data_IF_129117698078
#
_entry.id   IF_129117698078
#
_cell.length_a   1.000
_cell.length_b   1.000
_cell.length_c   1.000
_cell.angle_alpha   90.00
_cell.angle_beta   90.00
_cell.angle_gamma   90.00
#
_symmetry.space_group_name_H-M   'P 1'
#
loop_
_entity.id
_entity.type
_entity.pdbx_description
1 polymer ?
#
# COMPACT_ATOMS: atom_id res chain seq x y z
N UNK A 1 13.82 -10.70 -51.51
CA UNK A 1 12.83 -10.17 -52.55
C UNK A 1 13.04 -9.08 -53.15
N UNK A 2 13.60 -8.66 -54.16
CA UNK A 2 14.19 -7.60 -55.05
C UNK A 2 12.97 -6.88 -55.88
N UNK A 3 12.64 -5.70 -55.87
CA UNK A 3 12.07 -4.91 -57.30
C UNK A 3 12.20 -3.47 -56.76
N UNK A 4 13.20 -2.82 -57.42
CA UNK A 4 14.04 -1.93 -58.38
C UNK A 4 13.40 -0.72 -58.65
N UNK A 5 14.29 0.44 -58.52
CA UNK A 5 14.10 1.47 -59.72
C UNK A 5 13.71 2.58 -60.49
N UNK A 6 13.61 3.71 -60.00
CA UNK A 6 13.88 4.85 -61.34
C UNK A 6 13.81 5.70 -60.79
N UNK A 7 15.45 6.27 -61.66
CA UNK A 7 15.98 7.58 -61.05
C UNK A 7 15.21 8.23 -62.84
N UNK A 8 14.58 9.77 -63.13
CA UNK A 8 15.18 10.40 -63.81
C UNK A 8 15.07 12.02 -63.55
N UNK A 9 16.26 12.69 -64.05
CA UNK A 9 16.33 14.14 -64.06
C UNK A 9 15.57 14.76 -64.71
N UNK A 10 15.20 16.13 -64.47
CA UNK A 10 14.68 16.96 -65.77
C UNK A 10 14.55 18.61 -64.81
N UNK A 11 15.66 19.38 -65.05
CA UNK A 11 15.62 20.94 -65.16
C UNK A 11 14.22 21.41 -66.19
N UNK A 12 13.67 22.64 -65.99
CA UNK A 12 13.21 23.28 -66.29
C UNK A 12 12.77 24.69 -66.11
N UNK A 13 12.86 25.90 -65.47
CA UNK A 13 12.53 27.26 -66.17
C UNK A 13 11.29 27.34 -65.85
N UNK A 14 10.83 28.60 -65.23
CA UNK A 14 10.31 29.31 -65.31
C UNK A 14 9.08 29.43 -65.51
N UNK A 15 8.57 30.21 -63.91
CA UNK A 15 7.09 31.32 -64.17
C UNK A 15 6.69 31.68 -62.97
N UNK A 16 7.29 33.37 -62.94
CA UNK A 16 6.72 33.72 -60.96
C UNK A 16 4.95 34.00 -61.54
N UNK A 17 4.70 33.42 -60.62
CA UNK A 17 3.02 33.75 -60.20
C UNK A 17 3.06 34.23 -58.68
N UNK A 18 2.71 34.88 -58.08
CA UNK A 18 2.42 35.43 -57.12
C UNK A 18 1.56 34.78 -56.38
N UNK A 19 2.13 33.86 -55.24
CA UNK A 19 1.41 33.35 -54.40
C UNK A 19 0.88 33.81 -53.25
N UNK A 20 -0.10 34.59 -52.93
CA UNK A 20 -0.76 35.33 -51.29
C UNK A 20 -0.19 34.17 -50.26
N UNK A 21 0.62 34.68 -49.78
CA UNK A 21 1.06 34.25 -48.32
C UNK A 21 -0.42 34.63 -47.62
N UNK A 22 -1.18 33.30 -47.25
CA UNK A 22 -2.45 33.36 -46.32
C UNK A 22 -1.32 33.05 -45.20
N UNK A 23 -1.19 34.23 -44.30
CA UNK A 23 -0.63 34.09 -42.65
C UNK A 23 -1.89 33.33 -42.15
N UNK A 24 -1.82 31.77 -42.14
CA UNK A 24 -2.66 30.83 -41.63
C UNK A 24 -2.40 30.99 -40.33
N UNK A 25 -2.84 31.97 -38.96
CA UNK A 25 -2.76 31.44 -37.58
C UNK A 25 -2.93 30.61 -37.30
N UNK A 26 -1.80 30.41 -36.78
CA UNK A 26 -1.26 29.00 -35.87
C UNK A 26 -1.99 29.83 -34.94
N UNK A 27 -3.49 29.08 -34.23
CA UNK A 27 -4.17 29.20 -33.16
C UNK A 27 -2.95 27.97 -32.40
N UNK A 28 -2.64 28.23 -31.44
CA UNK A 28 -2.17 27.42 -30.38
C UNK A 28 -3.08 25.88 -30.42
N UNK A 29 -2.55 25.10 -30.80
CA UNK A 29 -3.06 23.61 -30.05
C UNK A 29 -3.45 23.95 -28.92
N UNK A 30 -4.32 24.50 -28.34
CA UNK A 30 -4.61 23.32 -26.83
C UNK A 30 -4.05 21.97 -26.56
N UNK A 31 -2.93 21.61 -26.13
CA UNK A 31 -2.62 20.46 -25.91
C UNK A 31 -3.80 20.00 -25.00
N UNK A 32 -4.53 18.84 -25.50
CA UNK A 32 -5.46 18.07 -24.90
C UNK A 32 -5.04 17.64 -23.49
N UNK A 33 -5.96 18.18 -22.52
CA UNK A 33 -5.48 17.12 -20.73
C UNK A 33 -5.17 15.59 -21.15
N UNK A 34 -4.40 15.47 -20.69
CA UNK A 34 -3.58 14.01 -20.58
C UNK A 34 -3.98 13.55 -19.26
N UNK A 35 -4.64 12.58 -19.44
CA UNK A 35 -5.22 11.91 -18.43
C UNK A 35 -4.31 10.51 -18.04
N UNK A 36 -3.32 10.52 -17.55
CA UNK A 36 -2.48 9.50 -17.01
C UNK A 36 -2.95 8.33 -16.57
N UNK A 37 -2.98 6.79 -17.07
CA UNK A 37 -3.39 6.14 -16.75
C UNK A 37 -2.34 4.86 -16.47
N UNK A 38 -1.46 4.96 -16.12
CA UNK A 38 -0.23 3.95 -15.58
C UNK A 38 -0.67 3.08 -14.32
N UNK A 39 -1.50 3.99 -13.37
CA UNK A 39 -1.68 3.47 -11.77
C UNK A 39 -2.87 3.34 -11.68
N UNK A 40 -3.77 3.23 -13.03
CA UNK A 40 -5.06 2.83 -12.42
C UNK A 40 -5.55 1.57 -11.20
N UNK A 41 -6.64 2.00 -10.55
CA UNK A 41 -7.75 2.67 -11.12
C UNK A 41 -7.42 4.07 -10.36
N UNK A 42 -6.12 4.34 -10.11
CA UNK A 42 -5.85 6.39 -9.97
C UNK A 42 -5.33 6.59 -11.12
N UNK A 43 -5.90 7.70 -11.54
CA UNK A 43 -6.21 8.88 -12.71
C UNK A 43 -5.61 10.25 -12.12
N UNK A 44 -3.98 10.89 -12.83
CA UNK A 44 -3.82 11.87 -13.00
C UNK A 44 -4.05 13.10 -13.73
N UNK A 45 -4.49 13.80 -13.20
CA UNK A 45 -5.10 15.19 -14.61
C UNK A 45 -3.77 16.13 -14.66
N UNK A 46 -3.53 15.92 -15.65
CA UNK A 46 -2.13 17.12 -15.92
C UNK A 46 -2.63 18.72 -15.90
N UNK A 47 -3.96 18.62 -16.14
CA UNK A 47 -4.83 20.13 -16.24
C UNK A 47 -4.69 20.14 -14.74
N UNK A 48 -5.20 19.75 -14.14
CA UNK A 48 -5.35 19.52 -12.88
C UNK A 48 -4.15 18.74 -11.76
N UNK A 49 -2.51 19.01 -11.59
CA UNK A 49 -2.25 18.88 -11.09
C UNK A 49 -1.83 18.03 -9.47
N UNK A 50 -2.79 18.92 -8.82
CA UNK A 50 -2.68 18.66 -7.11
C UNK A 50 -3.99 17.91 -7.12
N UNK A 51 -4.71 17.15 -7.76
CA UNK A 51 -5.88 16.00 -8.33
C UNK A 51 -5.33 14.52 -8.60
N UNK A 52 -5.42 13.75 -7.75
CA UNK A 52 -5.28 12.43 -8.24
C UNK A 52 -7.07 12.06 -7.94
N UNK A 53 -7.53 11.24 -8.90
CA UNK A 53 -9.00 10.24 -8.83
C UNK A 53 -8.93 8.94 -8.55
N UNK A 54 -9.24 8.45 -7.91
CA UNK A 54 -9.68 6.71 -7.55
C UNK A 54 -10.86 6.56 -8.54
N UNK A 55 -11.01 5.89 -9.16
CA UNK A 55 -12.88 5.46 -10.20
C UNK A 55 -12.22 3.83 -10.63
N UNK A 56 -12.73 3.26 -9.35
CA UNK A 56 -13.12 1.41 -9.70
C UNK A 56 -12.79 0.89 -8.42
N UNK A 57 -12.84 -0.37 -8.58
CA UNK A 57 -12.38 -1.45 -6.91
C UNK A 57 -11.52 -1.23 -6.84
N UNK A 58 -11.34 -1.45 -5.06
CA UNK A 58 -10.27 -1.53 -3.79
C UNK A 58 -9.90 -2.84 -3.79
N UNK A 59 -8.64 -3.35 -4.34
CA UNK A 59 -8.11 -4.96 -4.33
C UNK A 59 -6.94 -4.73 -4.12
N UNK A 60 -6.20 -5.25 -3.89
CA UNK A 60 -4.63 -5.96 -3.74
C UNK A 60 -3.37 -5.25 -4.24
N UNK A 61 -3.90 -4.86 -5.51
CA UNK A 61 -2.65 -3.76 -6.33
C UNK A 61 -3.16 -2.52 -6.25
N UNK A 62 -4.31 -2.33 -5.21
CA UNK A 62 -4.38 -0.52 -5.33
C UNK A 62 -4.06 0.69 -4.24
N UNK A 63 -3.20 -0.12 -3.11
CA UNK A 63 -2.25 0.20 -2.50
C UNK A 63 -1.05 0.51 -3.03
N UNK A 64 -0.57 -0.03 -3.50
CA UNK A 64 0.42 -0.13 -4.16
C UNK A 64 0.64 0.75 -5.32
N UNK A 65 -0.18 0.78 -6.16
CA UNK A 65 -0.63 1.64 -7.58
C UNK A 65 -0.75 3.14 -6.78
N UNK A 66 -1.33 3.33 -5.37
CA UNK A 66 -1.89 4.67 -5.01
C UNK A 66 -0.04 5.53 -4.56
N UNK A 67 0.65 4.55 -3.69
CA UNK A 67 1.86 4.53 -3.24
C UNK A 67 2.67 5.28 -4.18
N UNK A 68 2.71 4.53 -5.61
CA UNK A 68 2.90 4.99 -6.83
C UNK A 68 3.17 5.97 -7.52
N UNK A 69 1.32 6.30 -7.23
CA UNK A 69 1.07 7.50 -7.64
C UNK A 69 1.83 8.58 -7.44
N UNK A 70 1.42 8.54 -5.59
CA UNK A 70 1.79 10.00 -5.24
C UNK A 70 3.89 9.82 -4.93
N UNK A 71 4.47 9.14 -5.19
CA UNK A 71 5.80 8.89 -5.49
C UNK A 71 6.19 9.77 -6.99
N UNK A 72 5.15 9.41 -7.51
CA UNK A 72 5.72 9.97 -9.31
C UNK A 72 4.53 11.74 -9.50
N UNK A 73 4.12 11.64 -8.32
CA UNK A 73 3.11 12.81 -8.35
C UNK A 73 3.46 14.02 -7.21
N UNK A 74 4.35 14.24 -6.69
CA UNK A 74 4.62 14.59 -5.54
C UNK A 74 3.62 15.87 -4.87
N UNK A 75 3.26 16.49 -5.79
CA UNK A 75 2.27 17.86 -5.88
C UNK A 75 0.74 17.72 -5.51
N UNK A 76 0.66 16.12 -5.78
CA UNK A 76 -1.12 15.89 -5.18
C UNK A 76 -1.11 16.50 -3.81
N UNK A 77 -2.31 17.11 -3.77
CA UNK A 77 -2.80 17.15 -2.26
C UNK A 77 -4.06 16.40 -2.07
N UNK A 78 -4.67 16.32 -3.31
CA UNK A 78 -6.36 16.07 -3.22
C UNK A 78 -6.52 14.85 -4.05
N UNK A 79 -7.27 13.99 -3.06
CA UNK A 79 -7.93 12.65 -3.38
C UNK A 79 -9.51 12.51 -4.07
N UNK A 80 -9.67 12.35 -5.47
CA UNK A 80 -11.37 12.08 -5.64
C UNK A 80 -11.36 10.51 -5.60
N UNK A 81 -12.65 10.48 -5.03
CA UNK A 81 -12.71 9.12 -4.58
C UNK A 81 -14.26 8.93 -5.14
N UNK A 82 -14.20 7.97 -6.14
CA UNK A 82 -15.38 7.26 -6.44
C UNK A 82 -15.23 5.88 -6.98
N UNK A 83 -15.29 4.95 -5.80
CA UNK A 83 -15.22 3.53 -5.71
C UNK A 83 -16.32 2.98 -4.59
N UNK A 84 -17.11 1.85 -5.23
CA UNK A 84 -17.66 0.84 -4.75
C UNK A 84 -17.45 0.16 -3.46
N UNK A 85 -15.70 0.46 -3.45
CA UNK A 85 -15.00 -0.34 -2.11
C UNK A 85 -14.47 -1.46 -2.69
N UNK A 86 -14.04 -2.42 -2.00
CA UNK A 86 -13.54 -3.52 -1.96
C UNK A 86 -13.30 -4.70 -0.88
N UNK A 87 -11.71 -5.00 -0.65
CA UNK A 87 -11.22 -5.22 0.37
C UNK A 87 -11.15 -4.65 1.59
N UNK A 88 -11.28 -5.19 2.77
CA UNK A 88 -10.97 -4.25 3.65
C UNK A 88 -9.93 -3.64 4.42
N UNK A 89 -9.09 -4.75 3.65
CA UNK A 89 -7.31 -4.32 4.28
C UNK A 89 -6.63 -3.53 3.49
N UNK A 90 -6.75 -3.64 2.20
CA UNK A 90 -6.29 -2.72 1.18
C UNK A 90 -7.20 -0.90 1.41
N UNK A 91 -8.32 -1.26 1.70
CA UNK A 91 -9.14 -0.09 2.25
C UNK A 91 -8.38 0.75 3.69
N UNK A 92 -8.08 0.36 4.59
CA UNK A 92 -7.57 0.55 6.27
C UNK A 92 -5.97 0.84 5.26
N UNK A 93 -5.32 0.02 4.67
CA UNK A 93 -3.41 0.48 4.53
C UNK A 93 -4.09 1.68 3.93
N UNK A 94 -4.52 1.97 2.63
CA UNK A 94 -4.74 3.41 1.65
C UNK A 94 -5.23 4.59 2.70
N UNK A 95 -6.01 4.08 3.60
CA UNK A 95 -6.41 5.10 4.41
C UNK A 95 -5.24 5.76 5.36
N UNK A 96 -4.40 4.75 6.25
CA UNK A 96 -3.20 5.34 6.77
C UNK A 96 -2.14 5.84 5.89
N UNK A 97 -2.18 5.30 4.42
CA UNK A 97 -1.28 6.26 3.51
C UNK A 97 -1.99 7.76 3.19
N UNK A 98 -3.40 7.36 2.99
CA UNK A 98 -3.94 8.65 2.72
C UNK A 98 -3.56 10.19 3.74
N UNK A 99 -3.67 9.10 5.25
CA UNK A 99 -3.41 10.26 6.21
C UNK A 99 -2.10 10.39 6.65
N UNK A 100 -1.30 9.65 6.66
CA UNK A 100 0.42 10.29 6.66
C UNK A 100 0.71 11.14 5.32
N UNK A 101 0.45 11.12 4.19
CA UNK A 101 0.63 12.00 3.18
C UNK A 101 0.01 13.42 3.46
N UNK A 102 -1.24 13.74 4.23
CA UNK A 102 -2.09 14.28 4.88
C UNK A 102 -2.96 15.37 3.71
N UNK A 103 -3.37 13.83 2.90
CA UNK A 103 -4.07 14.53 1.37
C UNK A 103 -5.52 14.55 2.14
N UNK A 104 -6.12 15.42 1.45
CA UNK A 104 -7.30 15.95 1.15
C UNK A 104 -8.06 15.03 0.36
N UNK A 105 -9.92 14.99 0.92
CA UNK A 105 -10.45 13.87 0.46
C UNK A 105 -11.91 14.52 -0.04
N UNK A 106 -11.98 14.02 -1.32
CA UNK A 106 -13.62 14.37 -1.89
C UNK A 106 -14.01 13.43 -2.63
N UNK A 107 -15.53 13.80 -2.44
CA UNK A 107 -16.44 13.02 -3.17
C UNK A 107 -16.86 13.45 -4.13
N UNK A 108 -17.05 13.96 -5.61
CA UNK A 108 -16.92 14.30 -6.90
C UNK A 108 -18.98 14.53 -6.87
N UNK A 109 -19.67 15.27 -7.37
CA UNK A 109 -21.08 15.18 -7.40
C UNK A 109 -21.92 13.99 -8.18
N UNK A 110 -20.82 13.07 -8.72
CA UNK A 110 -21.38 11.97 -9.13
C UNK A 110 -20.98 10.85 -8.85
N UNK A 111 -19.87 11.51 -8.08
CA UNK A 111 -19.34 10.30 -7.18
C UNK A 111 -19.94 9.41 -6.11
N UNK A 112 -19.86 7.82 -6.02
CA UNK A 112 -19.54 7.08 -5.09
C UNK A 112 -18.97 6.66 -4.17
N UNK A 113 -18.98 6.37 -3.24
CA UNK A 113 -17.73 6.31 -1.83
C UNK A 113 -18.38 5.50 -0.99
N UNK A 114 -18.35 4.26 -1.31
CA UNK A 114 -18.63 3.09 -0.35
C UNK A 114 -17.98 1.85 0.06
N UNK A 115 -18.19 1.38 1.06
CA UNK A 115 -17.84 0.02 1.76
C UNK A 115 -16.58 0.77 2.12
N UNK A 116 -15.13 -0.12 1.70
CA UNK A 116 -13.75 0.27 1.75
C UNK A 116 -13.13 1.25 1.77
N UNK A 117 -14.35 2.29 0.01
CA UNK A 117 -13.63 3.62 0.17
C UNK A 117 -14.02 4.65 0.77
N UNK A 118 -15.22 4.32 2.13
CA UNK A 118 -15.56 5.03 2.79
C UNK A 118 -14.36 4.96 4.07
N UNK A 119 -13.14 4.02 3.78
CA UNK A 119 -12.27 4.36 5.15
C UNK A 119 -11.17 5.59 4.74
N UNK A 120 -11.08 4.99 3.25
CA UNK A 120 -10.26 6.25 2.46
C UNK A 120 -10.67 7.38 2.56
N UNK A 121 -11.81 8.04 2.53
CA UNK A 121 -12.78 9.35 2.83
C UNK A 121 -12.15 9.70 4.22
N UNK A 122 -12.70 9.26 5.52
CA UNK A 122 -12.35 9.68 6.99
C UNK A 122 -10.91 9.18 6.86
N UNK A 123 -9.91 9.05 6.28
CA UNK A 123 -8.39 9.48 6.55
C UNK A 123 -7.63 10.71 6.10
N UNK A 124 -8.70 11.47 5.11
CA UNK A 124 -8.49 12.98 4.78
C UNK A 124 -8.58 13.52 5.84
N UNK A 125 -7.31 14.72 5.79
CA UNK A 125 -6.88 15.61 6.68
C UNK A 125 -7.92 16.75 6.59
N UNK A 126 -8.85 16.94 5.34
CA UNK A 126 -9.79 17.56 4.93
C UNK A 126 -10.95 17.28 4.44
N UNK A 127 -12.35 16.79 4.24
CA UNK A 127 -13.01 16.14 3.94
C UNK A 127 -13.90 16.73 3.31
N UNK A 128 -14.00 16.76 1.77
CA UNK A 128 -15.63 17.24 1.17
C UNK A 128 -16.05 16.31 0.73
N UNK A 129 -17.55 16.92 0.50
CA UNK A 129 -18.49 15.46 -0.28
C UNK A 129 -19.97 16.57 -1.18
N UNK A 130 -19.26 16.44 -2.52
CA UNK A 130 -20.94 16.67 -3.27
C UNK A 130 -21.49 15.07 -3.47
N UNK A 131 -21.36 13.96 -3.91
CA UNK A 131 -21.71 12.98 -3.67
C UNK A 131 -22.10 12.36 -2.44
N UNK A 132 -21.90 10.98 -2.59
CA UNK A 132 -22.83 9.58 -1.84
C UNK A 132 -21.76 8.94 -0.54
N UNK A 133 -21.55 9.10 0.62
CA UNK A 133 -21.16 8.25 1.25
C UNK A 133 -21.65 7.08 1.75
N UNK A 134 -21.34 6.03 1.69
CA UNK A 134 -22.04 4.68 2.22
C UNK A 134 -21.25 3.70 3.40
N UNK A 135 -22.05 3.10 4.19
CA UNK A 135 -21.05 2.36 5.26
C UNK A 135 -22.06 1.29 5.21
N UNK A 136 -21.11 0.01 5.63
CA UNK A 136 -22.20 -1.19 6.37
C UNK A 136 -20.98 -1.95 7.08
N UNK A 137 -21.37 -2.73 7.99
CA UNK A 137 -20.28 -3.82 8.62
C UNK A 137 -19.66 -4.74 7.39
N UNK A 138 -18.63 -5.59 7.86
CA UNK A 138 -17.38 -6.00 7.33
C UNK A 138 -18.51 -7.87 7.19
N UNK A 139 -18.58 -7.90 5.94
CA UNK A 139 -19.16 -9.59 5.87
C UNK A 139 -17.81 -10.43 6.68
N UNK A 140 -18.19 -11.52 6.78
CA UNK A 140 -17.48 -13.19 7.61
C UNK A 140 -17.77 -13.16 8.95
N UNK A 141 -17.63 -11.35 9.33
CA UNK A 141 -17.42 -11.06 11.45
C UNK A 141 -17.96 -12.18 12.11
N UNK A 142 -18.98 -13.22 11.30
CA UNK A 142 -19.38 -14.31 12.41
C UNK A 142 -19.01 -15.77 11.93
N UNK A 143 -18.06 -15.50 11.11
CA UNK A 143 -17.63 -17.05 10.84
C UNK A 143 -16.34 -17.82 11.52
N UNK A 144 -15.44 -16.67 11.24
CA UNK A 144 -14.33 -16.65 12.27
C UNK A 144 -14.52 -15.54 13.96
N UNK A 145 -14.47 -15.79 14.56
CA UNK A 145 -14.32 -15.08 16.38
C UNK A 145 -13.31 -14.38 16.25
N UNK A 146 -11.91 -14.54 15.95
CA UNK A 146 -10.69 -13.91 16.20
C UNK A 146 -10.25 -13.51 15.09
N UNK A 147 -10.56 -13.68 13.94
CA UNK A 147 -10.22 -12.64 12.69
C UNK A 147 -11.29 -11.54 12.85
N UNK A 148 -12.42 -11.50 13.20
CA UNK A 148 -13.84 -10.86 12.85
C UNK A 148 -12.91 -9.52 14.42
N UNK A 149 -12.26 -10.16 15.53
CA UNK A 149 -12.09 -9.15 16.34
C UNK A 149 -10.71 -8.51 15.86
N UNK A 150 -9.86 -9.09 15.84
CA UNK A 150 -8.80 -8.13 14.94
C UNK A 150 -8.98 -7.21 14.08
N UNK A 151 -9.85 -7.12 13.03
CA UNK A 151 -10.08 -6.86 12.07
C UNK A 151 -11.19 -5.60 12.24
N UNK A 152 -12.06 -6.07 13.30
CA UNK A 152 -12.87 -5.07 13.61
C UNK A 152 -12.26 -4.11 14.73
N UNK A 153 -11.46 -4.39 15.48
CA UNK A 153 -10.60 -3.54 16.35
C UNK A 153 -9.64 -2.72 15.45
N UNK A 154 -9.16 -2.56 14.75
CA UNK A 154 -8.26 -2.06 13.31
C UNK A 154 -9.37 -1.02 12.64
N UNK A 155 -10.41 -1.09 12.33
CA UNK A 155 -11.51 -0.43 11.79
C UNK A 155 -12.19 0.62 12.61
N UNK A 156 -12.05 0.56 13.54
CA UNK A 156 -12.34 1.10 15.27
C UNK A 156 -11.51 2.36 15.04
N UNK A 157 -10.10 1.70 15.67
CA UNK A 157 -8.94 2.50 16.09
C UNK A 157 -8.70 3.27 14.61
N UNK A 158 -9.06 2.73 13.27
CA UNK A 158 -8.60 3.89 12.41
C UNK A 158 -9.79 4.75 12.46
N UNK A 159 -11.19 4.84 12.68
CA UNK A 159 -12.16 5.52 12.18
C UNK A 159 -11.85 6.39 13.83
N UNK A 160 -11.29 5.80 14.76
CA UNK A 160 -11.20 6.75 16.39
C UNK A 160 -9.86 7.83 15.84
N UNK A 161 -8.75 7.27 15.27
CA UNK A 161 -7.67 8.43 14.60
C UNK A 161 -8.14 9.25 13.80
N UNK A 162 -8.87 9.38 12.83
CA UNK A 162 -9.47 10.03 11.90
C UNK A 162 -10.91 10.93 12.34
N UNK A 163 -11.28 10.98 13.06
CA UNK A 163 -11.87 11.51 14.48
C UNK A 163 -13.74 11.36 13.40
N UNK A 164 -13.76 10.61 13.40
CA UNK A 164 -14.97 10.40 13.02
C UNK A 164 -16.03 10.02 13.57
N UNK A 165 -17.42 10.62 13.75
CA UNK A 165 -18.35 10.69 14.60
C UNK A 165 -18.44 9.51 15.04
N UNK A 166 -18.97 9.20 16.33
CA UNK A 166 -19.15 7.58 16.68
C UNK A 166 -21.00 7.19 16.31
N UNK A 167 -21.44 8.25 15.99
CA UNK A 167 -23.27 7.93 15.41
C UNK A 167 -22.39 7.00 13.82
N UNK A 168 -21.53 7.41 13.07
CA UNK A 168 -21.03 6.99 11.66
C UNK A 168 -20.94 5.48 12.27
N UNK A 169 -19.82 5.36 13.19
CA UNK A 169 -19.07 4.41 13.08
C UNK A 169 -20.71 3.35 13.78
N UNK A 170 -21.54 3.62 14.60
CA UNK A 170 -22.80 2.85 15.21
C UNK A 170 -23.25 2.32 13.80
N UNK A 171 -23.54 3.23 12.99
CA UNK A 171 -24.24 2.99 11.52
C UNK A 171 -23.90 2.53 10.88
N UNK A 172 -22.57 2.21 10.82
CA UNK A 172 -21.59 1.25 9.68
C UNK A 172 -21.98 -0.17 10.41
N UNK A 173 -22.19 -0.48 11.70
CA UNK A 173 -21.85 -2.02 12.22
C UNK A 173 -23.29 -2.28 12.20
N UNK A 174 -24.27 -1.80 12.93
CA UNK A 174 -25.44 -1.46 12.60
C UNK A 174 -26.45 -1.96 11.19
N UNK A 175 -25.13 -1.74 10.21
CA UNK A 175 -26.15 -1.60 8.95
C UNK A 175 -25.16 -3.37 8.28
N UNK A 176 -26.39 -4.24 7.94
CA UNK A 176 -25.74 -5.75 7.62
C UNK A 176 -25.31 -5.87 6.30
N UNK A 177 -24.24 -6.77 6.30
CA UNK A 177 -23.10 -6.02 4.52
C UNK A 177 -23.81 -6.81 3.18
N UNK A 178 -25.36 -7.19 3.06
CA UNK A 178 -25.89 -7.21 2.19
C UNK A 178 -26.69 -5.71 1.84
N UNK A 179 -26.80 -4.92 2.62
CA UNK A 179 -27.32 -3.26 3.03
C UNK A 179 -26.26 -2.37 2.81
N UNK A 180 -26.31 -1.23 2.31
CA UNK A 180 -25.53 0.42 2.33
C UNK A 180 -26.36 0.98 3.10
N UNK A 181 -25.53 1.88 3.84
CA UNK A 181 -26.59 3.01 4.48
C UNK A 181 -25.82 4.26 4.23
N UNK A 182 -26.59 4.87 3.09
CA UNK A 182 -26.19 6.16 2.31
C UNK A 182 -26.14 7.44 2.53
N UNK A 183 -25.12 8.31 3.12
CA UNK A 183 -25.46 9.83 3.71
C UNK A 183 -25.26 10.19 2.64
N UNK A 184 -25.95 11.47 2.18
CA UNK A 184 -26.01 12.58 1.04
C UNK A 184 -24.91 13.53 2.23
N UNK A 185 -24.62 14.65 1.04
CA UNK A 185 -23.60 15.99 1.65
C UNK A 185 -24.29 16.25 2.72
N UNK A 186 -25.49 16.90 2.35
CA UNK A 186 -26.72 17.58 3.93
C UNK A 186 -26.36 16.66 5.03
N UNK A 187 -26.40 15.19 5.26
CA UNK A 187 -26.20 14.62 6.45
C UNK A 187 -25.04 14.30 7.15
N UNK A 188 -23.94 14.24 6.13
CA UNK A 188 -22.40 14.69 6.70
C UNK A 188 -22.45 15.76 6.89
N UNK A 189 -22.68 17.30 6.52
CA UNK A 189 -22.28 18.18 6.96
C UNK A 189 -23.10 18.55 8.33
N UNK A 190 -24.27 17.78 8.88
CA UNK A 190 -24.46 18.12 10.16
C UNK A 190 -24.29 17.51 10.84
N UNK A 191 -22.97 16.72 11.01
CA UNK A 191 -22.34 15.62 11.53
C UNK A 191 -21.35 15.82 11.94
N UNK A 192 -20.39 17.47 11.38
CA UNK A 192 -19.82 17.98 11.28
C UNK A 192 -18.73 16.68 10.88
N UNK A 193 -18.45 16.14 9.60
CA UNK A 193 -17.69 14.99 9.11
C UNK A 193 -17.27 16.01 7.88
N UNK A 194 -17.35 16.98 7.57
CA UNK A 194 -17.02 18.04 6.43
C UNK A 194 -16.26 19.09 6.48
N UNK A 195 -15.23 19.28 6.12
CA UNK A 195 -14.30 20.46 6.62
C UNK A 195 -13.33 19.48 7.16
N UNK A 196 -11.98 20.50 7.66
CA UNK A 196 -11.20 20.07 8.18
C UNK A 196 -11.49 19.16 9.14
N UNK A 197 -10.41 17.66 8.94
CA UNK A 197 -11.00 16.96 10.09
C UNK A 197 -11.02 17.36 11.28
N UNK A 198 -11.50 17.03 12.81
CA UNK A 198 -11.24 17.35 13.83
C UNK A 198 -10.50 16.82 14.49
N UNK A 199 -9.15 17.35 14.84
CA UNK A 199 -8.10 17.00 15.63
C UNK A 199 -9.27 16.17 17.28
N UNK A 200 -9.00 14.86 16.97
CA UNK A 200 -9.71 14.27 18.04
C UNK A 200 -8.36 14.50 18.89
N UNK A 201 -8.48 15.24 19.95
CA UNK A 201 -7.55 15.38 21.43
C UNK A 201 -7.16 13.93 21.43
N UNK A 202 -6.26 13.09 20.76
CA UNK A 202 -5.11 12.58 21.26
C UNK A 202 -4.85 13.15 21.99
N UNK A 203 -5.12 12.97 23.59
CA UNK A 203 -3.72 13.51 24.76
C UNK A 203 -2.62 12.82 24.16
N UNK A 204 -2.16 13.00 22.90
CA UNK A 204 -0.62 12.86 23.28
C UNK A 204 -0.03 14.07 23.76
N UNK A 205 0.51 13.71 25.17
CA UNK A 205 1.53 14.88 25.97
C UNK A 205 2.31 15.40 24.45
N UNK A 206 1.69 16.85 24.90
CA UNK A 206 2.61 17.97 23.56
C UNK A 206 4.27 17.42 24.18
N UNK A 207 4.48 16.81 22.99
CA UNK A 207 5.74 16.17 22.75
C UNK A 207 6.99 17.45 22.19
N UNK A 208 7.79 17.61 23.34
CA UNK A 208 7.93 18.43 23.31
C UNK A 208 9.20 18.34 21.88
N UNK A 209 9.81 19.21 21.21
CA UNK A 209 10.52 19.36 19.84
C UNK A 209 11.92 19.24 20.48
N UNK A 210 11.98 17.57 20.70
CA UNK A 210 13.10 17.10 20.55
C UNK A 210 13.64 16.40 18.94
N UNK A 211 14.79 16.40 19.24
CA UNK A 211 15.18 16.21 17.79
C UNK A 211 14.37 14.46 17.49
N UNK A 212 14.11 14.52 16.05
CA UNK A 212 13.59 13.42 15.73
C UNK A 212 14.14 12.08 16.75
N UNK A 213 12.96 11.04 17.43
CA UNK A 213 13.40 10.17 18.00
C UNK A 213 13.27 9.30 16.58
N UNK A 214 14.90 8.69 16.20
CA UNK A 214 14.73 7.80 15.33
C UNK A 214 13.83 7.01 15.28
N UNK A 215 12.63 6.46 14.99
CA UNK A 215 12.31 5.02 15.37
C UNK A 215 12.08 4.16 13.65
N UNK A 216 13.15 4.39 13.05
CA UNK A 216 13.41 4.14 12.14
C UNK A 216 14.45 2.49 12.20
N UNK A 217 13.90 1.40 11.43
CA UNK A 217 14.53 0.54 11.84
C UNK A 217 15.49 -0.02 10.72
N UNK A 218 17.17 -0.26 11.51
CA UNK A 218 18.04 -0.80 10.70
C UNK A 218 18.20 -1.40 10.88
N UNK A 219 19.13 -2.44 9.99
CA UNK A 219 20.19 -3.63 10.11
C UNK A 219 21.50 -3.07 10.62
N UNK A 220 21.88 -1.74 10.41
CA UNK A 220 22.92 -1.42 11.32
C UNK A 220 22.64 -1.48 12.71
N UNK A 221 21.65 -1.68 13.28
CA UNK A 221 21.17 -1.08 14.74
C UNK A 221 20.15 -2.48 15.09
N UNK A 222 20.90 -3.65 15.22
CA UNK A 222 20.18 -4.71 15.22
C UNK A 222 19.00 -4.79 16.61
N UNK A 223 19.34 -3.84 17.83
CA UNK A 223 19.12 -3.80 18.79
C UNK A 223 17.45 -2.45 18.38
N UNK A 224 17.32 -1.72 17.06
CA UNK A 224 16.16 -1.61 16.69
C UNK A 224 15.15 -2.81 16.57
N UNK A 225 14.96 -3.86 16.18
CA UNK A 225 14.70 -5.20 15.91
C UNK A 225 13.87 -5.68 16.91
N UNK A 226 14.86 -5.86 17.96
CA UNK A 226 14.50 -6.15 19.34
C UNK A 226 13.61 -5.27 20.13
N UNK A 227 13.64 -4.33 19.85
CA UNK A 227 12.99 -3.31 20.55
C UNK A 227 11.41 -3.22 20.25
N UNK A 228 11.13 -3.27 18.49
CA UNK A 228 10.20 -3.66 18.00
C UNK A 228 9.51 -4.21 18.31
N UNK A 229 9.85 -5.95 18.50
CA UNK A 229 9.22 -7.34 18.76
C UNK A 229 8.90 -7.46 20.28
N UNK A 230 9.77 -6.47 20.99
CA UNK A 230 9.52 -6.21 22.57
C UNK A 230 8.56 -5.85 22.89
N UNK A 231 8.34 -4.83 22.11
CA UNK A 231 6.76 -4.05 22.43
C UNK A 231 5.65 -4.70 22.17
N UNK A 232 5.76 -6.10 21.39
CA UNK A 232 4.90 -6.68 20.76
C UNK A 232 4.60 -7.98 22.10
N UNK A 233 5.30 -8.09 23.08
CA UNK A 233 4.95 -9.09 23.62
C UNK A 233 5.98 -10.27 23.18
N UNK A 234 6.96 -10.32 22.45
CA UNK A 234 7.39 -11.48 22.41
C UNK A 234 8.61 -11.86 22.25
N UNK A 235 9.22 -11.27 23.09
CA UNK A 235 10.34 -11.22 24.71
C UNK A 235 11.43 -11.68 23.14
N UNK A 236 11.96 -10.79 22.45
CA UNK A 236 12.99 -11.22 21.50
C UNK A 236 14.28 -11.37 21.98
N UNK A 237 15.44 -12.50 20.98
CA UNK A 237 16.76 -12.26 21.79
C UNK A 237 17.25 -12.11 20.46
N UNK A 238 18.34 -11.46 21.00
CA UNK A 238 19.51 -10.77 20.37
C UNK A 238 20.64 -11.85 19.92
N UNK A 239 21.07 -12.37 19.12
CA UNK A 239 22.10 -13.21 19.28
C UNK A 239 23.31 -13.13 17.98
N UNK A 240 24.31 -14.08 17.55
CA UNK A 240 24.27 -14.53 16.11
C UNK A 240 24.35 -15.39 15.92
N UNK A 241 24.45 -15.58 14.15
CA UNK A 241 24.66 -16.45 13.72
C UNK A 241 25.63 -17.25 13.51
N UNK A 242 26.35 -18.49 12.42
CA UNK A 242 27.27 -19.26 12.14
C UNK A 242 28.42 -18.45 11.95
N UNK A 243 28.10 -17.53 11.50
CA UNK A 243 29.40 -16.87 10.66
C UNK A 243 29.55 -15.46 11.64
N UNK A 244 28.76 -15.10 12.66
CA UNK A 244 28.97 -14.18 13.62
C UNK A 244 28.41 -12.71 13.38
N UNK A 245 27.08 -13.15 12.05
CA UNK A 245 26.17 -11.92 11.61
C UNK A 245 25.59 -11.75 12.62
N UNK A 246 24.72 -10.51 13.66
CA UNK A 246 23.58 -10.80 14.43
C UNK A 246 22.05 -11.01 13.90
N UNK A 247 21.83 -11.69 14.18
CA UNK A 247 20.05 -12.29 14.49
C UNK A 247 19.34 -11.99 15.46
N UNK A 248 17.84 -11.76 15.54
CA UNK A 248 17.09 -11.82 16.28
C UNK A 248 15.88 -13.11 16.22
N UNK A 249 15.70 -13.69 17.54
CA UNK A 249 14.94 -14.43 17.30
C UNK A 249 13.66 -14.05 17.74
N UNK A 250 12.89 -13.72 17.54
CA UNK A 250 11.22 -14.27 17.96
C UNK A 250 10.22 -14.78 18.27
N UNK A 251 9.18 -15.06 18.71
CA UNK A 251 8.13 -15.88 18.95
C UNK A 251 6.91 -15.03 18.33
N UNK A 252 5.84 -15.51 17.66
CA UNK A 252 4.52 -15.68 16.77
C UNK A 252 4.24 -16.72 17.22
N UNK A 253 2.89 -16.94 17.83
CA UNK A 253 1.67 -17.84 17.74
C UNK A 253 2.64 -19.67 18.46
N UNK A 254 3.61 -18.93 19.56
CA UNK A 254 4.18 -19.65 20.49
C UNK A 254 5.67 -20.46 19.61
N UNK A 255 5.77 -19.97 18.25
CA UNK A 255 6.79 -20.62 17.22
C UNK A 255 7.43 -19.74 17.43
N UNK A 256 9.41 -20.14 17.50
CA UNK A 256 10.17 -19.35 16.88
C UNK A 256 10.09 -19.34 15.57
N UNK A 257 10.37 -17.63 15.17
CA UNK A 257 10.59 -16.96 14.03
C UNK A 257 11.91 -16.27 13.94
N UNK A 258 12.98 -16.08 13.03
CA UNK A 258 14.19 -16.28 12.84
C UNK A 258 14.36 -14.75 11.91
N UNK A 259 14.94 -13.65 12.16
CA UNK A 259 15.63 -12.49 11.43
C UNK A 259 17.03 -12.30 11.51
N UNK A 260 17.61 -12.70 10.50
CA UNK A 260 19.09 -12.63 9.81
C UNK A 260 19.09 -11.18 9.67
N UNK A 261 20.62 -10.88 9.74
CA UNK A 261 21.13 -9.90 9.16
C UNK A 261 22.30 -10.15 8.00
N UNK A 262 22.07 -9.24 6.91
CA UNK A 262 22.67 -9.33 6.10
C UNK A 262 24.06 -7.94 5.31
N UNK A 263 24.50 -8.22 4.38
CA UNK A 263 25.82 -7.23 4.31
C UNK A 263 26.36 -6.16 5.18
N UNK A 264 26.42 -7.37 5.82
CA UNK A 264 27.50 -6.14 7.20
C UNK A 264 29.04 -6.58 6.81
N UNK A 265 29.17 -4.92 7.53
CA UNK A 265 30.97 -4.86 7.36
C UNK A 265 31.35 -5.52 8.85
N UNK A 266 32.12 -6.20 8.84
CA UNK A 266 32.95 -6.51 9.95
C UNK A 266 31.88 -7.02 11.27
N UNK A 267 30.50 -7.94 10.54
CA UNK A 267 29.76 -8.48 11.33
C UNK A 267 28.79 -7.21 12.28
N UNK A 268 28.70 -6.06 12.03
CA UNK A 268 28.03 -4.77 12.79
C UNK A 268 27.52 -3.81 12.34
N UNK A 269 27.85 -3.43 10.65
CA UNK A 269 27.18 -2.56 9.79
C UNK A 269 26.31 -3.28 8.90
N UNK A 270 25.25 -3.72 9.18
CA UNK A 270 24.47 -4.48 8.29
C UNK A 270 23.31 -3.61 7.42
N UNK A 271 22.93 -3.83 6.42
CA UNK A 271 22.29 -2.93 5.46
C UNK A 271 20.60 -3.56 4.96
N UNK A 272 20.77 -5.23 5.37
CA UNK A 272 19.54 -6.05 5.17
C UNK A 272 19.47 -6.93 6.18
N UNK A 273 18.21 -7.11 6.18
CA UNK A 273 17.65 -7.85 7.07
C UNK A 273 16.70 -9.67 6.21
N UNK A 274 16.38 -10.76 6.94
CA UNK A 274 16.09 -11.81 6.15
C UNK A 274 14.77 -12.26 6.76
N UNK A 275 13.98 -12.49 6.67
CA UNK A 275 12.80 -13.82 7.53
C UNK A 275 13.26 -14.67 7.24
N UNK A 276 13.71 -15.83 7.84
CA UNK A 276 13.67 -17.15 7.22
C UNK A 276 13.03 -18.23 8.17
N UNK A 277 12.51 -19.35 7.59
CA UNK A 277 11.64 -20.34 7.93
C UNK A 277 12.46 -21.34 7.40
N UNK A 278 12.90 -22.82 8.23
CA UNK A 278 13.59 -23.80 7.94
C UNK A 278 12.36 -24.97 8.24
N UNK A 279 11.99 -26.21 7.54
CA UNK A 279 11.59 -27.55 7.45
C UNK A 279 12.18 -28.65 7.46
N UNK A 280 12.38 -29.35 7.90
CA UNK A 280 12.44 -31.19 7.82
C UNK A 280 11.39 -31.32 8.03
N UNK A 281 10.78 -32.47 6.83
CA UNK A 281 9.74 -33.05 6.67
C UNK A 281 10.18 -35.12 6.47
N UNK A 282 9.11 -35.72 6.86
CA UNK A 282 9.43 -37.10 7.24
C UNK A 282 9.05 -37.62 5.18
N UNK A 283 8.80 -36.75 4.45
CA UNK A 283 8.36 -36.56 3.09
C UNK A 283 9.29 -35.17 2.35
N UNK A 284 10.14 -35.88 1.64
CA UNK A 284 10.96 -34.54 0.75
C UNK A 284 10.06 -34.00 -0.25
N UNK A 285 9.99 -32.87 -0.46
CA UNK A 285 9.27 -31.68 -0.97
C UNK A 285 10.21 -31.86 -2.60
N UNK A 286 9.27 -31.76 -3.21
CA UNK A 286 9.74 -31.99 -4.86
C UNK A 286 10.22 -30.41 -5.11
N UNK A 287 11.35 -30.49 -5.94
CA UNK A 287 11.77 -29.12 -6.55
C UNK A 287 10.40 -28.39 -7.57
N UNK A 288 9.47 -29.31 -7.76
CA UNK A 288 8.15 -28.86 -8.78
C UNK A 288 7.94 -28.01 -7.82
N UNK A 289 7.27 -28.32 -6.21
CA UNK A 289 6.47 -28.03 -5.79
C UNK A 289 6.80 -26.13 -5.40
N UNK A 290 8.48 -26.54 -4.99
CA UNK A 290 8.87 -25.66 -4.52
C UNK A 290 9.29 -24.39 -5.86
N UNK A 291 9.35 -24.92 -7.36
CA UNK A 291 9.03 -24.04 -8.30
C UNK A 291 7.93 -23.69 -8.80
N UNK A 292 6.79 -24.07 -7.84
CA UNK A 292 5.49 -23.62 -8.28
C UNK A 292 5.32 -22.27 -6.89
N UNK A 293 5.54 -22.91 -5.94
CA UNK A 293 5.81 -21.48 -5.16
C UNK A 293 6.31 -20.07 -5.43
N UNK A 294 7.63 -20.47 -6.39
CA UNK A 294 8.11 -19.33 -7.14
C UNK A 294 7.94 -18.58 -8.13
N UNK A 295 6.93 -19.78 -8.68
CA UNK A 295 6.60 -18.78 -9.80
C UNK A 295 5.25 -18.22 -9.92
N UNK A 296 4.16 -18.09 -8.51
CA UNK A 296 3.06 -17.35 -8.46
C UNK A 296 3.13 -15.54 -8.50
N UNK A 297 2.47 -15.06 -8.74
CA UNK A 297 2.46 -13.55 -8.71
C UNK A 297 2.08 -13.14 -7.44
N UNK A 298 1.25 -14.06 -6.47
CA UNK A 298 0.98 -13.21 -5.23
C UNK A 298 1.99 -13.85 -4.33
N UNK A 299 3.12 -14.52 -4.69
CA UNK A 299 3.87 -14.94 -3.71
C UNK A 299 5.57 -14.24 -4.19
N UNK A 300 5.82 -12.90 -5.03
CA UNK A 300 6.69 -12.40 -5.71
C UNK A 300 7.71 -11.74 -3.93
N UNK A 301 7.26 -11.70 -3.11
CA UNK A 301 8.10 -11.39 -1.84
C UNK A 301 8.90 -12.12 -1.25
N UNK A 302 8.36 -13.51 -1.42
CA UNK A 302 9.05 -15.39 -0.90
C UNK A 302 9.83 -15.59 -1.93
N UNK A 303 10.57 -16.27 -1.30
CA UNK A 303 11.37 -17.61 -2.05
C UNK A 303 11.50 -18.89 -1.43
N UNK A 304 11.51 -19.84 -1.86
CA UNK A 304 11.49 -20.98 -1.68
C UNK A 304 12.45 -21.63 -1.96
N UNK A 305 13.66 -22.72 -1.51
CA UNK A 305 14.21 -23.80 -1.44
C UNK A 305 14.49 -25.26 -0.86
N UNK A 306 15.11 -25.58 -1.86
CA UNK A 306 14.75 -27.04 -1.36
C UNK A 306 16.40 -27.59 -1.32
N UNK A 307 16.64 -28.28 -0.10
CA UNK A 307 18.25 -28.43 0.26
C UNK A 307 18.62 -29.70 -1.10
N UNK A 308 19.75 -30.26 -0.59
CA UNK A 308 19.85 -31.59 -1.16
C UNK A 308 19.92 -33.29 -0.45
N UNK A 309 19.46 -32.79 0.78
CA UNK A 309 19.14 -33.46 2.19
C UNK A 309 17.10 -33.61 2.30
N UNK A 310 16.62 -32.75 1.18
CA UNK A 310 15.05 -32.64 1.27
C UNK A 310 14.73 -31.83 2.37
N UNK A 311 15.47 -30.89 3.16
CA UNK A 311 14.95 -29.90 3.49
C UNK A 311 14.53 -29.11 2.68
N UNK A 312 13.07 -27.68 3.16
CA UNK A 312 12.85 -26.91 2.58
C UNK A 312 13.08 -25.62 3.41
N UNK A 313 13.64 -24.48 3.13
CA UNK A 313 13.35 -23.31 3.40
C UNK A 313 12.20 -22.08 2.84
N UNK A 314 11.72 -21.35 3.38
CA UNK A 314 11.24 -20.10 3.31
C UNK A 314 12.27 -18.76 3.64
N UNK A 315 12.18 -17.70 2.28
CA UNK A 315 12.91 -16.63 2.54
C UNK A 315 12.64 -15.55 2.55
N UNK A 316 12.09 -14.33 2.97
CA UNK A 316 11.83 -12.89 2.72
C UNK A 316 12.75 -11.95 3.21
N UNK A 317 13.54 -11.11 1.97
CA UNK A 317 14.84 -10.20 2.02
C UNK A 317 13.87 -8.77 2.61
N UNK A 318 14.12 -7.95 3.23
CA UNK A 318 14.21 -6.23 3.52
C UNK A 318 15.65 -5.49 3.42
N UNK A 319 15.89 -4.94 2.32
CA UNK A 319 16.42 -3.84 2.44
C UNK A 319 16.39 -2.58 3.50
N UNK A 320 17.03 -2.34 4.33
CA UNK A 320 16.69 -1.28 5.32
C UNK A 320 17.62 -0.42 5.14
N UNK A 321 19.24 -0.59 4.23
CA UNK A 321 19.68 0.47 3.73
C UNK A 321 20.49 1.44 5.02
N UNK A 322 21.10 2.33 4.59
CA UNK A 322 21.21 3.92 5.53
C UNK A 322 20.26 4.09 6.02
N UNK A 323 19.41 4.30 5.43
CA UNK A 323 18.15 5.33 5.91
C UNK A 323 17.20 4.73 7.21
N UNK A 324 17.28 3.51 6.83
CA UNK A 324 15.95 2.06 7.45
C UNK A 324 14.81 2.46 6.59
N UNK A 325 14.27 1.40 7.48
CA UNK A 325 12.46 1.49 7.27
C UNK A 325 11.39 2.22 8.54
N UNK A 326 10.82 2.57 8.21
CA UNK A 326 9.56 2.83 9.03
C UNK A 326 9.12 1.57 10.03
N UNK A 327 9.07 1.54 11.19
CA UNK A 327 7.77 0.69 11.92
C UNK A 327 6.69 0.37 11.86
N UNK A 328 5.84 1.00 10.48
CA UNK A 328 4.56 1.06 10.47
C UNK A 328 5.32 0.06 9.23
N UNK A 329 5.95 0.06 7.61
CA UNK A 329 5.99 -0.72 6.78
C UNK A 329 6.67 -1.60 7.64
N UNK A 330 7.36 -2.24 8.44
CA UNK A 330 8.21 -3.22 8.95
C UNK A 330 7.30 -4.30 9.06
N UNK A 331 6.36 -3.48 10.02
CA UNK A 331 4.82 -4.66 10.44
C UNK A 331 4.31 -5.12 9.54
N UNK A 332 3.91 -4.25 8.72
CA UNK A 332 3.13 -4.84 7.00
C UNK A 332 4.08 -5.81 6.82
N UNK A 333 5.43 -5.60 6.78
CA UNK A 333 6.48 -6.60 6.11
C UNK A 333 6.43 -8.12 6.88
N UNK A 334 6.80 -7.73 8.74
CA UNK A 334 6.13 -9.26 9.14
C UNK A 334 4.37 -9.42 8.91
N UNK A 335 3.90 -9.10 8.61
CA UNK A 335 2.21 -9.32 8.59
C UNK A 335 2.15 -10.67 7.17
N UNK A 336 2.74 -9.58 5.92
CA UNK A 336 2.88 -10.24 5.07
C UNK A 336 3.73 -11.85 5.05
N UNK A 337 4.91 -11.74 5.64
CA UNK A 337 5.90 -12.62 5.79
C UNK A 337 4.90 -14.19 6.64
N UNK A 338 4.29 -13.76 7.58
CA UNK A 338 3.90 -14.94 8.40
C UNK A 338 2.75 -15.55 7.40
N UNK A 339 1.75 -14.90 6.57
CA UNK A 339 0.71 -15.23 6.03
C UNK A 339 1.26 -15.90 4.70
N UNK A 340 2.63 -15.48 4.33
CA UNK A 340 3.49 -16.22 2.95
C UNK A 340 3.57 -17.70 3.68
N UNK A 341 4.39 -17.77 5.29
CA UNK A 341 4.62 -18.80 5.92
C UNK A 341 3.61 -19.34 5.88
N UNK A 342 2.65 -19.36 6.01
CA UNK A 342 1.25 -20.51 6.62
C UNK A 342 0.95 -21.00 5.70
N UNK A 343 0.87 -19.87 4.26
CA UNK A 343 0.56 -19.88 2.75
C UNK A 343 1.87 -21.60 2.52
N UNK A 344 2.51 -21.46 2.71
CA UNK A 344 3.73 -22.33 2.02
C UNK A 344 3.72 -23.71 3.18
N UNK A 345 3.64 -23.57 4.55
CA UNK A 345 3.01 -24.60 5.40
C UNK A 345 2.68 -25.91 5.09
N UNK A 346 0.85 -24.95 4.28
CA UNK A 346 -0.33 -25.16 4.00
C UNK A 346 0.30 -26.82 2.75
N UNK A 347 1.00 -26.08 1.79
CA UNK A 347 1.32 -26.33 0.88
C UNK A 347 2.67 -27.66 0.94
N UNK A 348 3.56 -27.72 1.85
CA UNK A 348 4.66 -28.63 1.89
C UNK A 348 3.98 -29.67 2.89
N UNK A 349 2.20 -29.41 3.60
CA UNK A 349 2.06 -30.79 4.03
C UNK A 349 2.96 -30.20 6.22
N UNK A 350 3.31 -29.09 6.53
CA UNK A 350 4.11 -29.33 7.53
C UNK A 350 2.39 -28.71 8.70
#
# INVERSE_FOLDING_TARGET
>A
MIYRKNTLSGRARGLAGLAMVAVAGLAPLAAAAERITDYAPFYYDTENPGILSLEGDINSQTDFRLGRALHAFPEVETLLLSSRGGTVYDGLSMSTTIHEYGLKTHIPADGECYSACAYMFFAGVERGSEGKLGVHRLAGLGDDITFGQEVLSEVFASLYTYGVPFEIVLKMLQTPPERMFIYNPQELAAMNLLGPAAAVAATQPAQPSTAAVDNTLKASNPGSFTAFFDKRGSTPELTTDQIGDPMVIFHEDGSAEYLLFYDCTDHVDCLAVQFYAGYQLDAPVSAEAVNTWNGSLSRRFTRAFVSEDGSVSLEMDIATSRDGISERDFRDLVGLWLLRKGEFEAQIGF
#
